data_IF_706312250067
#
_entry.id   IF_706312250067
#
_cell.length_a   1.000
_cell.length_b   1.000
_cell.length_c   1.000
_cell.angle_alpha   90.00
_cell.angle_beta   90.00
_cell.angle_gamma   90.00
#
_symmetry.space_group_name_H-M   'P 1'
#
loop_
_entity.id
_entity.type
_entity.pdbx_description
1 polymer ?
#
# COMPACT_ATOMS: atom_id res chain seq x y z
N UNK A 1 -24.02 35.32 -60.45
CA UNK A 1 -22.42 35.02 -60.68
C UNK A 1 -22.38 33.90 -59.78
N UNK A 2 -22.26 32.80 -61.10
CA UNK A 2 -22.00 31.04 -60.72
C UNK A 2 -20.98 30.61 -60.56
N UNK A 3 -20.99 30.11 -59.31
CA UNK A 3 -19.80 29.28 -58.21
C UNK A 3 -19.54 28.23 -59.26
N UNK A 4 -18.53 28.33 -60.19
CA UNK A 4 -17.64 27.18 -60.62
C UNK A 4 -17.45 25.89 -59.38
N UNK A 5 -18.34 24.43 -59.75
CA UNK A 5 -17.59 23.55 -58.55
C UNK A 5 -15.72 23.32 -58.70
N UNK A 6 -15.71 23.45 -57.47
CA UNK A 6 -14.04 22.55 -57.32
C UNK A 6 -13.19 21.53 -57.64
N UNK A 7 -13.19 21.61 -58.99
CA UNK A 7 -12.77 20.36 -59.42
C UNK A 7 -11.43 19.66 -59.19
N UNK A 8 -11.51 19.34 -57.72
CA UNK A 8 -9.99 18.64 -57.06
C UNK A 8 -9.86 17.34 -58.05
N UNK A 9 -8.41 17.70 -58.75
CA UNK A 9 -8.06 16.16 -59.19
C UNK A 9 -7.77 14.69 -58.62
N UNK A 10 -8.11 13.81 -58.66
CA UNK A 10 -8.23 12.98 -57.72
C UNK A 10 -6.93 12.54 -57.74
N UNK A 11 -5.72 12.64 -58.15
CA UNK A 11 -4.52 12.55 -58.10
C UNK A 11 -3.78 13.41 -57.01
N UNK A 12 -4.42 15.21 -56.78
CA UNK A 12 -3.78 15.49 -55.83
C UNK A 12 -4.50 15.24 -54.26
N UNK A 13 -6.06 14.98 -54.13
CA UNK A 13 -6.80 13.91 -53.08
C UNK A 13 -5.74 12.79 -52.67
N UNK A 14 -5.16 11.65 -53.77
CA UNK A 14 -4.62 10.39 -53.00
C UNK A 14 -3.28 11.70 -52.50
N UNK A 15 -2.73 11.70 -53.37
CA UNK A 15 -0.99 12.97 -52.81
C UNK A 15 -1.60 13.09 -50.98
N UNK A 16 -2.21 13.74 -50.84
CA UNK A 16 -2.63 14.51 -49.60
C UNK A 16 -3.15 13.22 -48.63
N UNK A 17 -3.76 12.72 -49.10
CA UNK A 17 -4.30 11.23 -48.12
C UNK A 17 -2.95 10.39 -47.95
N UNK A 18 -1.52 10.67 -48.68
CA UNK A 18 -0.89 9.34 -48.57
C UNK A 18 0.05 10.06 -47.34
N UNK A 19 0.01 11.63 -47.83
CA UNK A 19 0.97 12.75 -46.96
C UNK A 19 0.25 12.51 -45.60
N UNK A 20 -0.74 12.97 -45.23
CA UNK A 20 -1.36 12.71 -43.59
C UNK A 20 -1.31 11.85 -43.46
N UNK A 21 -1.37 10.02 -44.02
CA UNK A 21 -1.44 8.92 -43.64
C UNK A 21 0.35 8.67 -42.90
N UNK A 22 1.46 9.27 -43.90
CA UNK A 22 2.60 9.39 -43.64
C UNK A 22 2.98 9.85 -42.67
N UNK A 23 2.12 11.28 -42.25
CA UNK A 23 2.39 12.03 -40.89
C UNK A 23 1.87 11.44 -39.63
N UNK A 24 0.74 10.93 -39.64
CA UNK A 24 0.07 9.96 -38.86
C UNK A 24 1.22 9.03 -37.97
N UNK A 25 1.71 8.03 -39.09
CA UNK A 25 2.66 6.98 -39.15
C UNK A 25 4.46 7.73 -38.72
N UNK A 26 4.62 8.54 -38.89
CA UNK A 26 5.59 9.58 -38.34
C UNK A 26 5.33 10.12 -36.78
N UNK A 27 3.91 10.54 -36.73
CA UNK A 27 3.68 11.00 -35.15
C UNK A 27 3.50 9.93 -34.69
N UNK A 28 2.78 8.63 -34.93
CA UNK A 28 2.44 7.17 -34.20
C UNK A 28 3.97 6.81 -33.38
N UNK A 29 5.07 6.76 -34.67
CA UNK A 29 6.43 6.32 -33.95
C UNK A 29 6.85 7.25 -33.28
N UNK A 30 7.01 8.35 -33.37
CA UNK A 30 7.41 9.43 -32.56
C UNK A 30 6.81 9.50 -31.54
N UNK A 31 5.09 9.57 -31.40
CA UNK A 31 4.33 9.75 -29.88
C UNK A 31 4.13 8.29 -29.15
N UNK A 32 4.33 7.02 -29.61
CA UNK A 32 4.55 5.78 -29.55
C UNK A 32 5.99 5.91 -28.01
N UNK A 33 5.58 6.40 -27.22
CA UNK A 33 6.39 6.35 -25.83
C UNK A 33 5.93 4.69 -25.23
N UNK A 34 6.88 4.02 -25.66
CA UNK A 34 7.30 2.59 -24.75
C UNK A 34 7.46 2.97 -23.23
N UNK A 35 6.55 3.25 -22.90
CA UNK A 35 6.27 3.53 -21.02
C UNK A 35 7.01 2.57 -20.42
N UNK A 36 6.46 1.03 -20.89
CA UNK A 36 7.55 -0.04 -20.73
C UNK A 36 8.82 -0.12 -20.40
N UNK A 37 9.82 0.44 -21.48
CA UNK A 37 10.86 0.51 -22.21
C UNK A 37 11.42 1.52 -20.99
N UNK A 38 10.91 2.75 -20.79
CA UNK A 38 11.35 3.92 -19.80
C UNK A 38 11.26 3.72 -18.36
N UNK A 39 10.19 2.79 -18.16
CA UNK A 39 10.30 2.37 -16.43
C UNK A 39 11.75 1.16 -16.60
N UNK A 40 11.59 0.04 -17.39
CA UNK A 40 12.83 -1.03 -17.42
C UNK A 40 14.06 0.02 -17.46
N UNK A 41 14.07 1.27 -18.38
CA UNK A 41 15.69 2.28 -18.05
C UNK A 41 15.40 2.62 -16.77
N UNK A 42 14.72 3.08 -16.19
CA UNK A 42 14.43 3.76 -14.89
C UNK A 42 15.37 2.77 -13.47
N UNK A 43 14.54 1.70 -13.60
CA UNK A 43 14.74 0.71 -12.95
C UNK A 43 16.55 -0.29 -12.97
N UNK A 44 16.58 -0.25 -14.27
CA UNK A 44 18.02 -0.65 -14.04
C UNK A 44 18.80 0.15 -14.11
N UNK A 45 18.54 1.28 -14.43
CA UNK A 45 19.57 2.64 -13.34
C UNK A 45 19.56 2.88 -11.84
N UNK A 46 18.47 2.69 -11.48
CA UNK A 46 18.41 2.66 -10.20
C UNK A 46 19.13 1.35 -9.65
N UNK A 47 18.74 0.10 -9.72
CA UNK A 47 19.59 -1.15 -9.36
C UNK A 47 21.14 -1.33 -9.91
N UNK A 48 21.67 -0.15 -10.62
CA UNK A 48 22.76 0.12 -11.06
C UNK A 48 23.54 1.24 -10.02
N UNK A 49 22.85 1.86 -9.82
CA UNK A 49 23.31 2.97 -8.75
C UNK A 49 23.25 2.52 -7.05
N UNK A 50 22.48 1.43 -7.26
CA UNK A 50 22.47 0.44 -5.86
C UNK A 50 23.37 -0.60 -6.06
N UNK A 51 23.71 -1.13 -6.46
CA UNK A 51 25.11 -2.02 -6.88
C UNK A 51 26.70 -0.94 -7.16
N UNK A 52 26.53 0.07 -7.47
CA UNK A 52 27.14 0.82 -7.83
C UNK A 52 27.78 1.60 -6.14
N UNK A 53 26.65 1.98 -5.53
CA UNK A 53 26.89 1.90 -3.89
C UNK A 53 27.30 0.74 -3.12
N UNK A 54 28.50 0.72 -2.43
CA UNK A 54 29.35 -1.01 -2.21
C UNK A 54 28.31 -1.43 -1.62
N UNK A 55 27.86 -2.64 -1.77
CA UNK A 55 27.70 -3.72 -0.69
C UNK A 55 28.83 -3.73 0.33
N UNK A 56 28.39 -3.34 1.50
CA UNK A 56 29.07 -3.71 2.99
C UNK A 56 30.35 -4.34 2.68
N UNK A 57 31.56 -4.64 3.82
CA UNK A 57 31.38 -3.88 4.39
C UNK A 57 32.40 -1.99 3.82
N UNK A 58 32.10 -1.12 4.53
CA UNK A 58 32.34 0.52 4.55
C UNK A 58 33.96 0.29 5.61
N UNK A 59 35.07 0.98 4.90
CA UNK A 59 36.22 0.97 5.82
C UNK A 59 36.26 1.05 6.90
N UNK A 60 35.17 2.72 6.82
CA UNK A 60 34.75 3.26 8.59
C UNK A 60 33.46 3.29 8.82
N UNK A 61 33.20 3.62 10.14
CA UNK A 61 32.13 3.48 10.44
C UNK A 61 30.95 4.25 9.67
N UNK A 62 29.82 3.99 9.71
CA UNK A 62 28.51 4.99 8.61
C UNK A 62 28.71 5.94 9.32
N UNK A 63 27.46 6.47 8.66
CA UNK A 63 27.66 8.14 9.04
C UNK A 63 26.38 7.80 10.66
N UNK A 64 26.59 8.94 11.64
CA UNK A 64 25.35 8.28 12.51
C UNK A 64 24.14 9.11 11.89
N UNK A 65 23.21 8.66 12.00
CA UNK A 65 21.53 9.28 12.00
C UNK A 65 20.72 8.68 13.24
N UNK A 66 19.62 9.99 13.50
CA UNK A 66 18.90 9.31 14.60
C UNK A 66 17.37 9.60 14.06
N UNK A 67 16.91 8.85 13.75
CA UNK A 67 14.84 8.65 13.18
C UNK A 67 13.94 8.67 14.14
N UNK A 68 13.23 9.62 13.93
CA UNK A 68 11.97 9.92 14.65
C UNK A 68 10.76 10.30 14.06
N UNK A 69 9.81 10.43 14.76
CA UNK A 69 9.03 9.65 15.83
C UNK A 69 8.01 8.97 15.62
N UNK A 70 7.66 9.06 14.60
CA UNK A 70 6.14 7.93 13.90
C UNK A 70 6.31 6.72 13.70
N UNK A 71 6.00 5.79 14.82
CA UNK A 71 5.49 4.10 14.40
C UNK A 71 4.34 3.71 14.33
N UNK A 72 4.26 2.67 13.76
CA UNK A 72 2.96 2.15 13.78
C UNK A 72 3.19 0.55 13.43
N UNK A 73 2.07 -0.16 13.46
CA UNK A 73 2.11 -1.63 13.81
C UNK A 73 0.72 -1.69 12.31
N UNK A 74 1.14 -2.04 11.17
CA UNK A 74 0.17 -2.30 10.16
C UNK A 74 -0.46 -3.71 10.43
N UNK A 75 -1.92 -3.92 10.52
CA UNK A 75 -2.20 -5.20 10.60
C UNK A 75 -3.38 -5.30 9.00
N UNK A 76 -3.01 -6.11 8.45
CA UNK A 76 -3.51 -6.19 7.00
C UNK A 76 -4.23 -7.41 7.25
N UNK A 77 -5.70 -7.47 6.29
CA UNK A 77 -6.42 -8.28 6.63
C UNK A 77 -7.53 -8.30 5.17
N UNK A 78 -8.20 -9.48 4.89
CA UNK A 78 -9.04 -9.50 3.80
C UNK A 78 -9.83 -9.11 3.96
N UNK A 79 -10.48 -8.07 3.95
CA UNK A 79 -11.76 -7.32 4.25
C UNK A 79 -13.16 -8.11 4.12
N UNK A 80 -13.39 -9.07 3.28
CA UNK A 80 -14.42 -9.80 3.45
C UNK A 80 -14.76 -10.85 4.58
N UNK A 81 -14.00 -11.65 4.54
CA UNK A 81 -13.82 -12.75 5.87
C UNK A 81 -14.10 -12.18 6.96
N UNK A 82 -12.93 -10.97 7.48
CA UNK A 82 -12.72 -10.21 8.40
C UNK A 82 -14.58 -9.61 8.96
N UNK A 83 -15.34 -8.87 7.95
CA UNK A 83 -16.41 -8.28 8.12
C UNK A 83 -17.78 -9.87 8.34
N UNK A 84 -17.82 -10.41 7.96
CA UNK A 84 -18.21 -11.61 8.37
C UNK A 84 -17.85 -12.41 9.40
N UNK A 85 -16.93 -12.23 9.54
CA UNK A 85 -16.15 -13.00 11.08
C UNK A 85 -17.08 -11.82 12.52
N UNK A 86 -16.48 -10.51 12.19
CA UNK A 86 -17.27 -9.51 13.30
C UNK A 86 -18.96 -9.81 12.69
N UNK A 87 -19.67 -10.51 11.95
CA UNK A 87 -21.26 -10.08 11.87
C UNK A 87 -21.63 -8.98 10.77
N UNK A 88 -20.57 -7.98 10.51
CA UNK A 88 -20.92 -6.45 9.59
C UNK A 88 -21.81 -7.31 8.37
N UNK A 89 -23.30 -6.83 8.50
CA UNK A 89 -24.01 -6.82 7.29
C UNK A 89 -23.68 -5.54 6.33
N UNK A 90 -24.09 -6.02 4.62
CA UNK A 90 -24.01 -4.72 4.00
C UNK A 90 -25.15 -3.81 4.12
N UNK A 91 -24.70 -2.50 4.17
CA UNK A 91 -25.53 -1.26 3.95
C UNK A 91 -27.10 -1.79 3.18
N UNK A 92 -27.97 -1.78 3.82
CA UNK A 92 -29.31 -1.80 3.47
C UNK A 92 -29.59 -0.49 2.05
N UNK A 93 -28.65 0.07 0.77
CA UNK A 93 -28.95 0.96 0.14
C UNK A 93 -28.40 0.66 -1.05
N UNK A 94 -29.35 1.65 -1.91
CA UNK A 94 -28.50 1.37 -3.55
C UNK A 94 -27.17 1.82 -3.51
N UNK A 95 -26.67 1.70 -4.94
CA UNK A 95 -25.28 1.42 -5.03
C UNK A 95 -24.59 2.84 -5.51
N UNK A 96 -25.51 3.69 -5.87
CA UNK A 96 -25.49 5.11 -5.95
C UNK A 96 -25.42 5.91 -5.07
N UNK A 97 -26.46 5.73 -3.68
CA UNK A 97 -26.28 6.18 -2.62
C UNK A 97 -24.93 5.84 -1.80
N UNK A 98 -24.69 4.76 -1.51
CA UNK A 98 -23.29 4.34 -1.50
C UNK A 98 -21.98 5.05 -2.16
N UNK A 99 -22.29 5.02 -3.11
CA UNK A 99 -20.83 6.01 -3.72
C UNK A 99 -21.39 7.55 -3.35
N UNK A 100 -22.64 8.05 -3.14
CA UNK A 100 -22.29 9.21 -2.99
C UNK A 100 -22.21 9.58 -0.85
N UNK A 101 -21.84 8.40 -0.34
CA UNK A 101 -21.89 8.42 0.98
C UNK A 101 -21.06 10.09 1.69
N UNK A 102 -21.39 10.69 2.90
CA UNK A 102 -20.85 11.20 3.11
C UNK A 102 -19.50 11.13 4.35
N UNK A 103 -18.08 10.91 4.01
CA UNK A 103 -17.22 10.27 4.76
C UNK A 103 -17.26 11.72 5.91
N UNK A 104 -17.85 12.88 6.02
CA UNK A 104 -17.38 14.23 7.14
C UNK A 104 -17.26 13.52 8.21
N UNK A 105 -18.61 12.76 8.68
CA UNK A 105 -18.84 12.11 10.34
C UNK A 105 -17.66 11.14 10.67
N UNK A 106 -17.27 10.92 12.03
CA UNK A 106 -16.76 9.75 12.31
C UNK A 106 -17.21 8.17 12.79
N UNK A 107 -16.20 7.71 12.58
CA UNK A 107 -16.76 6.41 12.91
C UNK A 107 -16.88 5.84 14.36
N UNK A 108 -18.11 5.92 15.00
CA UNK A 108 -18.52 5.40 16.04
C UNK A 108 -18.90 4.15 16.39
N UNK A 109 -19.68 3.27 15.82
CA UNK A 109 -20.43 2.32 15.48
C UNK A 109 -20.19 1.05 13.81
N UNK A 110 -20.74 0.00 14.40
CA UNK A 110 -20.61 -0.92 13.36
C UNK A 110 -20.99 -0.56 11.80
N UNK A 111 -22.30 -0.08 12.38
CA UNK A 111 -22.92 0.45 10.47
C UNK A 111 -22.41 1.66 9.98
N UNK A 112 -21.42 2.89 10.80
CA UNK A 112 -20.74 3.95 10.36
C UNK A 112 -19.36 3.27 9.61
N UNK A 113 -18.88 2.24 10.32
CA UNK A 113 -17.89 1.53 9.42
C UNK A 113 -18.55 0.84 7.91
N UNK A 114 -19.63 0.24 8.07
CA UNK A 114 -20.08 -0.77 6.86
C UNK A 114 -20.52 0.27 5.51
N UNK A 115 -21.25 1.67 6.33
CA UNK A 115 -21.25 2.53 5.18
C UNK A 115 -19.95 3.04 4.77
N UNK A 116 -19.12 2.92 5.33
CA UNK A 116 -17.65 3.74 4.99
C UNK A 116 -17.15 2.93 4.16
N UNK A 117 -16.24 1.64 4.75
CA UNK A 117 -16.52 0.62 3.71
C UNK A 117 -17.10 0.35 2.81
N UNK A 118 -18.53 0.24 3.03
CA UNK A 118 -19.34 -0.02 1.34
C UNK A 118 -18.86 0.87 0.21
N UNK A 119 -18.67 2.42 0.83
CA UNK A 119 -18.69 3.04 -0.04
C UNK A 119 -17.44 3.11 -0.78
N UNK A 120 -16.28 2.30 -0.23
CA UNK A 120 -15.11 2.62 -0.93
C UNK A 120 -15.32 1.44 -1.80
N UNK A 121 -15.78 0.23 -1.11
CA UNK A 121 -15.74 -0.94 -1.74
C UNK A 121 -17.04 -1.00 -3.20
N UNK A 122 -17.80 -0.23 -3.03
CA UNK A 122 -18.60 -0.04 -4.78
C UNK A 122 -17.86 0.82 -5.38
N UNK A 123 -17.17 1.67 -4.60
CA UNK A 123 -16.41 2.64 -5.99
C UNK A 123 -15.40 2.53 -6.52
N UNK A 124 -14.50 1.26 -5.58
CA UNK A 124 -13.50 0.95 -5.65
C UNK A 124 -12.60 1.57 -5.76
N UNK A 125 -12.90 2.66 -4.57
CA UNK A 125 -11.95 3.28 -3.86
C UNK A 125 -10.90 3.58 -2.38
N UNK A 126 -9.78 4.10 -2.52
CA UNK A 126 -8.94 4.05 -1.36
C UNK A 126 -9.63 4.85 -0.37
N UNK A 127 -10.13 4.48 1.04
CA UNK A 127 -10.45 5.15 2.32
C UNK A 127 -9.42 4.57 3.06
N UNK A 128 -9.93 6.20 3.74
CA UNK A 128 -8.70 5.96 5.64
C UNK A 128 -9.83 7.07 6.21
N UNK A 129 -9.85 6.01 7.66
CA UNK A 129 -10.60 6.20 8.62
C UNK A 129 -10.31 6.46 9.88
N UNK A 130 -10.41 7.14 10.78
CA UNK A 130 -10.08 7.15 11.75
C UNK A 130 -11.63 6.29 13.05
N UNK A 131 -11.46 5.70 13.63
CA UNK A 131 -12.55 4.76 14.63
C UNK A 131 -11.97 5.15 15.73
N UNK A 132 -13.57 5.70 16.50
CA UNK A 132 -13.30 6.39 17.60
C UNK A 132 -13.35 5.91 18.89
N UNK A 133 -14.43 4.63 18.50
CA UNK A 133 -14.49 3.99 19.24
C UNK A 133 -13.78 2.67 19.82
N UNK A 134 -13.27 2.99 20.56
CA UNK A 134 -11.44 2.06 21.10
C UNK A 134 -11.85 0.64 21.61
N UNK A 135 -13.36 0.32 21.91
CA UNK A 135 -13.51 -1.02 22.34
C UNK A 135 -13.78 -1.69 20.61
N UNK A 136 -14.73 -0.86 19.97
CA UNK A 136 -14.91 -1.31 18.37
C UNK A 136 -13.81 -2.07 17.91
N UNK A 137 -13.36 -0.77 17.36
CA UNK A 137 -11.58 -1.05 17.14
C UNK A 137 -10.39 -2.18 17.83
N UNK A 138 -10.71 -2.09 18.91
CA UNK A 138 -9.66 -3.45 19.89
C UNK A 138 -10.44 -4.53 19.20
N UNK A 139 -12.11 -4.70 19.33
CA UNK A 139 -12.48 -6.06 19.28
C UNK A 139 -12.64 -6.34 17.16
N UNK A 140 -12.31 -5.34 16.88
CA UNK A 140 -11.66 -5.65 14.95
C UNK A 140 -10.44 -5.79 15.32
N UNK A 141 -9.67 -5.40 16.01
CA UNK A 141 -8.11 -6.05 15.75
C UNK A 141 -7.66 -7.44 16.70
N UNK A 142 -8.72 -7.65 17.11
CA UNK A 142 -8.32 -8.85 18.00
C UNK A 142 -9.36 -10.07 16.81
N UNK A 143 -10.11 -9.80 16.53
CA UNK A 143 -10.81 -11.01 15.28
C UNK A 143 -9.83 -10.85 13.86
N UNK A 144 -9.82 -9.86 13.87
CA UNK A 144 -8.31 -9.41 12.18
C UNK A 144 -7.24 -10.27 13.06
N UNK A 145 -6.32 -10.14 13.73
CA UNK A 145 -5.58 -10.72 14.69
C UNK A 145 -5.62 -12.63 14.76
N UNK A 146 -7.11 -12.70 15.23
CA UNK A 146 -6.98 -14.39 14.57
C UNK A 146 -7.13 -14.88 13.47
N UNK A 147 -7.49 -14.37 12.70
CA UNK A 147 -7.30 -14.35 10.79
C UNK A 147 -5.69 -14.41 10.71
N UNK A 148 -4.69 -14.05 11.50
CA UNK A 148 -3.77 -13.90 10.99
C UNK A 148 -3.18 -16.24 10.98
N UNK A 149 -2.73 -16.48 10.36
CA UNK A 149 -2.10 -17.89 10.05
C UNK A 149 -0.95 -18.10 11.01
N UNK A 150 -0.70 -19.45 12.08
CA UNK A 150 -0.15 -19.91 13.06
C UNK A 150 1.47 -19.36 13.15
N UNK A 151 1.86 -19.63 11.95
CA UNK A 151 3.03 -19.40 11.54
C UNK A 151 3.65 -18.22 11.18
N UNK A 152 2.72 -17.11 11.33
CA UNK A 152 2.87 -15.78 10.98
C UNK A 152 2.47 -14.69 12.31
N UNK A 153 1.83 -15.55 13.06
CA UNK A 153 1.36 -14.48 14.29
C UNK A 153 2.44 -13.35 15.17
N UNK A 154 3.20 -14.04 15.33
CA UNK A 154 4.75 -13.44 15.90
C UNK A 154 5.44 -12.67 14.95
N UNK A 155 5.43 -12.86 13.96
CA UNK A 155 6.21 -12.17 12.68
C UNK A 155 5.81 -10.80 12.15
N UNK A 156 6.71 -10.39 11.50
CA UNK A 156 6.25 -9.13 10.83
C UNK A 156 6.55 -9.34 9.89
N UNK A 157 5.69 -9.54 8.58
CA UNK A 157 6.48 -9.50 7.18
C UNK A 157 6.37 -7.87 6.72
N UNK A 158 7.58 -7.74 6.71
CA UNK A 158 7.94 -6.20 6.29
C UNK A 158 8.86 -6.89 5.28
N UNK A 159 8.42 -6.29 3.80
CA UNK A 159 9.59 -6.96 2.54
C UNK A 159 11.20 -6.23 2.88
N UNK A 160 11.11 -4.94 4.14
CA UNK A 160 12.70 -4.75 4.65
C UNK A 160 13.34 -5.21 5.68
N UNK A 161 12.42 -5.90 6.36
CA UNK A 161 13.09 -6.13 8.13
C UNK A 161 13.01 -7.67 7.82
N UNK A 162 12.60 -8.02 7.70
CA UNK A 162 12.86 -9.76 7.61
C UNK A 162 13.44 -10.36 6.85
N UNK A 163 13.90 -9.88 5.37
CA UNK A 163 14.31 -10.55 4.57
C UNK A 163 13.39 -11.29 3.47
N UNK A 164 12.35 -11.40 4.36
CA UNK A 164 10.86 -12.22 3.21
C UNK A 164 10.83 -11.60 2.25
N UNK A 165 10.87 -11.64 1.43
CA UNK A 165 9.83 -11.26 0.15
C UNK A 165 9.01 -12.48 0.38
N UNK A 166 7.96 -11.59 0.09
CA UNK A 166 6.35 -12.31 0.10
C UNK A 166 6.23 -12.95 -1.45
N UNK A 167 7.11 -12.32 -2.65
CA UNK A 167 7.15 -12.93 -3.63
C UNK A 167 8.15 -13.81 -3.42
N UNK A 168 9.10 -14.39 -2.73
CA UNK A 168 10.05 -15.48 -2.76
C UNK A 168 9.36 -16.51 -1.80
N UNK A 169 8.06 -16.76 -1.36
CA UNK A 169 7.74 -17.82 -0.35
C UNK A 169 6.67 -18.76 -1.65
N UNK A 170 6.46 -18.01 -2.62
CA UNK A 170 6.38 -18.48 -3.48
C UNK A 170 7.36 -19.55 -4.66
N UNK A 171 8.39 -20.17 -3.64
CA UNK A 171 8.77 -20.75 -4.69
C UNK A 171 8.69 -22.47 -4.16
N UNK A 172 8.17 -22.50 -3.14
CA UNK A 172 8.08 -24.14 -2.64
C UNK A 172 6.43 -23.91 -2.04
N UNK A 173 5.54 -23.27 -2.34
CA UNK A 173 4.12 -23.12 -1.45
C UNK A 173 3.15 -22.55 -2.32
N UNK A 174 2.19 -23.43 -2.68
CA UNK A 174 1.04 -22.54 -3.57
C UNK A 174 0.89 -21.15 -3.95
N UNK A 175 1.71 -20.63 -5.03
CA UNK A 175 1.43 -19.15 -5.70
C UNK A 175 -0.05 -18.75 -5.05
N UNK A 176 -1.05 -18.90 -5.23
CA UNK A 176 -2.03 -18.49 -5.21
C UNK A 176 -2.97 -18.22 -3.63
N UNK A 177 -2.44 -18.43 -2.68
CA UNK A 177 -3.15 -17.71 -0.80
C UNK A 177 -2.54 -16.65 -0.73
N UNK A 178 -2.42 -15.86 -1.17
CA UNK A 178 -2.53 -14.92 -0.11
C UNK A 178 -2.97 -14.99 1.54
N UNK A 179 -2.46 -15.10 2.53
CA UNK A 179 -2.85 -15.17 3.88
C UNK A 179 -4.04 -14.14 4.21
N UNK A 180 -5.35 -14.79 4.92
CA UNK A 180 -6.49 -13.63 5.34
C UNK A 180 -5.66 -12.82 6.29
N UNK A 181 -4.64 -12.75 7.42
CA UNK A 181 -4.18 -11.47 7.44
C UNK A 181 -3.02 -11.78 8.26
N UNK A 182 -2.12 -10.94 8.02
CA UNK A 182 -0.78 -10.36 8.37
C UNK A 182 -0.25 -9.03 8.97
N UNK A 183 0.93 -9.32 9.54
CA UNK A 183 0.99 -8.03 10.64
C UNK A 183 2.53 -7.71 9.59
N UNK A 184 2.70 -6.30 9.08
CA UNK A 184 3.99 -5.50 9.16
C UNK A 184 4.35 -4.34 10.09
N UNK A 185 5.62 -4.31 10.03
CA UNK A 185 5.75 -3.21 10.94
C UNK A 185 5.79 -1.94 10.13
N UNK A 186 5.20 -0.74 10.55
CA UNK A 186 4.95 0.57 9.53
C UNK A 186 5.38 1.33 10.60
N UNK A 187 4.83 2.80 10.15
CA UNK A 187 5.72 3.98 10.65
C UNK A 187 7.14 4.55 9.62
N UNK A 188 6.94 5.74 9.39
CA UNK A 188 8.07 6.21 8.33
C UNK A 188 9.75 6.58 9.09
N UNK A 189 9.76 6.04 10.38
CA UNK A 189 11.24 6.06 11.19
C UNK A 189 11.22 4.84 11.51
N UNK A 190 10.43 4.03 12.13
CA UNK A 190 11.07 2.13 11.56
C UNK A 190 11.75 2.31 10.43
N UNK A 191 10.96 2.23 8.97
CA UNK A 191 11.05 1.93 7.67
C UNK A 191 12.19 2.91 7.55
N UNK A 192 12.60 3.96 7.44
CA UNK A 192 13.37 4.74 7.34
C UNK A 192 15.25 4.35 8.09
N UNK A 193 14.79 3.96 9.41
CA UNK A 193 16.35 3.42 10.16
C UNK A 193 16.45 1.83 9.47
N UNK A 194 15.20 0.96 9.36
CA UNK A 194 15.64 0.13 8.59
C UNK A 194 16.52 -0.02 7.37
N UNK A 195 16.30 1.02 6.31
CA UNK A 195 16.62 1.26 5.55
C UNK A 195 18.29 2.09 5.67
N UNK A 196 18.38 2.87 6.27
CA UNK A 196 19.51 3.38 6.81
C UNK A 196 20.58 2.57 7.41
N UNK A 197 19.95 1.63 8.08
CA UNK A 197 20.76 0.55 8.66
C UNK A 197 21.21 -0.77 7.76
N UNK A 198 20.39 -0.67 6.63
CA UNK A 198 20.97 -1.73 5.53
C UNK A 198 21.90 -0.82 4.62
N UNK A 199 21.78 0.55 4.48
CA UNK A 199 23.18 1.03 3.78
C UNK A 199 24.16 1.40 4.82
N UNK A 200 24.46 0.81 5.91
CA UNK A 200 25.70 1.12 6.80
C UNK A 200 25.58 2.40 7.38
N UNK A 201 24.51 2.77 7.67
CA UNK A 201 24.77 4.50 8.89
C UNK A 201 24.21 3.24 10.15
N UNK A 202 24.93 3.93 11.12
CA UNK A 202 24.55 3.73 12.43
C UNK A 202 23.44 4.65 13.15
N UNK A 203 22.67 3.61 13.08
CA UNK A 203 21.51 4.12 13.25
C UNK A 203 20.75 4.04 14.62
N UNK A 204 20.26 5.19 14.96
CA UNK A 204 19.42 5.55 16.46
C UNK A 204 18.06 5.70 16.24
N UNK A 205 16.88 4.60 16.59
CA UNK A 205 15.67 5.24 16.79
C UNK A 205 14.89 5.77 17.55
N UNK A 206 14.39 7.03 17.67
CA UNK A 206 13.59 7.36 18.43
C UNK A 206 12.03 7.03 18.61
N UNK A 207 11.44 6.21 18.95
CA UNK A 207 10.43 6.36 18.81
C UNK A 207 9.25 4.97 19.95
N UNK A 208 8.13 5.35 19.79
CA UNK A 208 7.39 4.82 20.96
C UNK A 208 7.32 3.23 20.52
N UNK A 209 7.74 2.12 21.10
CA UNK A 209 8.18 0.67 20.20
C UNK A 209 7.39 0.07 21.49
N UNK A 210 6.55 -1.17 21.16
CA UNK A 210 6.53 -2.42 21.65
C UNK A 210 7.29 -3.20 22.34
N UNK A 211 7.75 -4.22 22.62
CA UNK A 211 8.62 -5.16 22.70
C UNK A 211 8.36 -5.75 21.84
N UNK A 212 7.26 -6.21 20.99
CA UNK A 212 7.36 -6.77 19.86
C UNK A 212 7.69 -6.12 18.45
N UNK A 213 7.62 -4.82 18.29
CA UNK A 213 8.03 -4.09 17.35
C UNK A 213 9.70 -4.20 17.50
N UNK A 214 10.44 -3.74 18.65
CA UNK A 214 11.72 -3.63 18.87
C UNK A 214 12.39 -4.73 18.75
N UNK A 215 12.05 -6.04 19.33
CA UNK A 215 12.56 -7.70 18.77
C UNK A 215 12.44 -7.90 17.35
N UNK A 216 11.93 -6.88 16.70
CA UNK A 216 11.91 -7.03 14.88
C UNK A 216 12.95 -6.41 14.54
N UNK A 217 13.66 -5.25 15.42
CA UNK A 217 14.06 -4.42 14.37
C UNK A 217 15.65 -5.35 13.77
N UNK A 218 16.19 -5.10 12.87
CA UNK A 218 18.04 -5.25 13.34
C UNK A 218 18.83 -4.78 14.58
N UNK A 219 19.49 -5.73 14.95
CA UNK A 219 19.86 -5.43 16.23
C UNK A 219 21.08 -4.51 16.04
N UNK A 220 21.36 -3.90 15.19
CA UNK A 220 22.46 -2.85 14.90
C UNK A 220 21.95 -1.79 14.81
N UNK A 221 20.42 -1.72 14.74
CA UNK A 221 19.69 -0.53 14.99
C UNK A 221 19.63 0.22 16.93
N UNK A 222 19.76 1.27 17.08
CA UNK A 222 19.92 1.60 18.40
C UNK A 222 18.59 2.28 18.92
N UNK A 223 17.37 1.82 19.71
CA UNK A 223 16.18 2.01 20.18
C UNK A 223 16.71 2.93 21.12
N UNK A 224 15.95 4.69 21.01
CA UNK A 224 15.74 5.26 22.40
C UNK A 224 14.58 5.29 22.50
N UNK A 225 14.72 5.21 23.87
CA UNK A 225 13.29 5.09 24.88
C UNK A 225 13.08 6.30 25.15
N UNK A 226 11.96 7.17 25.61
CA UNK A 226 11.71 8.01 26.36
C UNK A 226 12.06 7.74 27.90
N UNK A 227 12.50 8.33 28.57
CA UNK A 227 12.90 8.51 30.14
C UNK A 227 11.29 8.13 30.91
N UNK A 228 11.59 7.59 32.13
CA UNK A 228 10.31 7.79 32.82
C UNK A 228 9.65 8.84 33.09
N UNK A 229 10.93 10.16 33.27
CA UNK A 229 10.12 10.85 33.96
C UNK A 229 9.29 11.96 32.37
N UNK A 230 9.50 11.86 31.42
CA UNK A 230 8.06 12.55 30.70
C UNK A 230 7.10 11.81 30.65
N UNK A 231 6.68 11.01 32.00
CA UNK A 231 5.42 10.73 31.94
C UNK A 231 4.94 9.78 31.18
N UNK A 232 5.14 9.27 30.70
CA UNK A 232 4.72 8.04 29.66
C UNK A 232 4.52 6.51 30.04
N UNK A 233 3.66 5.68 29.59
CA UNK A 233 3.21 4.86 29.73
C UNK A 233 4.58 4.02 29.67
N UNK A 234 4.92 2.51 30.37
CA UNK A 234 5.96 1.88 30.73
C UNK A 234 5.99 0.38 29.82
N UNK A 235 4.82 0.19 29.53
CA UNK A 235 4.62 -0.47 27.85
C UNK A 235 3.64 0.72 26.93
N UNK A 236 4.27 1.06 25.92
CA UNK A 236 3.48 2.10 24.80
C UNK A 236 2.27 0.76 24.02
N UNK A 237 1.70 0.83 24.30
CA UNK A 237 0.39 0.61 23.30
C UNK A 237 0.62 0.77 22.16
N UNK A 238 0.77 -0.63 21.19
CA UNK A 238 0.68 -0.55 19.46
C UNK A 238 -0.48 0.21 19.32
N UNK A 239 0.36 1.24 18.49
CA UNK A 239 -0.17 2.20 17.19
C UNK A 239 -1.11 1.23 16.46
N UNK A 240 -1.72 0.40 16.29
CA UNK A 240 -2.07 -0.55 15.23
C UNK A 240 -3.52 0.18 13.60
N UNK A 241 -2.53 0.46 12.67
CA UNK A 241 -3.32 0.34 11.65
C UNK A 241 -4.26 -0.94 11.00
N UNK A 242 -4.88 -0.85 10.93
CA UNK A 242 -5.85 -1.80 10.47
C UNK A 242 -6.13 -1.53 8.92
N UNK A 243 -5.79 -2.17 7.77
CA UNK A 243 -6.04 -2.39 6.48
C UNK A 243 -6.80 -3.80 6.07
N UNK A 244 -7.80 -3.07 5.60
CA UNK A 244 -9.17 -3.86 5.01
C UNK A 244 -8.63 -3.60 3.14
N UNK A 245 -7.95 -5.30 2.88
CA UNK A 245 -7.67 -5.43 1.05
C UNK A 245 -9.02 -6.07 0.82
N UNK A 246 -9.49 -5.26 -0.51
CA UNK A 246 -10.49 -6.30 -1.54
C UNK A 246 -9.84 -6.58 -2.99
N UNK A 247 -10.33 -7.26 -3.44
CA UNK A 247 -9.55 -7.89 -4.87
C UNK A 247 -11.09 -7.25 -5.74
N UNK A 248 -10.43 -6.80 -7.26
CA UNK A 248 -11.71 -7.22 -8.26
C UNK A 248 -12.63 -8.26 -8.18
N UNK A 249 -13.89 -8.10 -7.89
CA UNK A 249 -14.82 -8.87 -8.16
C UNK A 249 -15.01 -9.61 -6.84
N UNK A 250 -14.76 -8.98 -5.80
CA UNK A 250 -15.10 -9.55 -4.51
C UNK A 250 -16.58 -9.51 -4.15
N UNK A 251 -16.95 -10.15 -3.33
CA UNK A 251 -18.44 -9.82 -3.40
C UNK A 251 -18.86 -9.50 -1.98
N UNK A 252 -19.36 -8.54 -1.40
CA UNK A 252 -20.57 -8.14 -0.25
C UNK A 252 -21.76 -7.89 0.03
N UNK A 253 -22.56 -9.26 0.27
CA UNK A 253 -23.84 -9.39 -0.43
C UNK A 253 -24.23 -9.25 -1.44
N UNK A 254 -24.91 -8.07 -2.37
CA UNK A 254 -25.41 -7.16 -3.59
C UNK A 254 -24.34 -6.90 -4.03
N UNK A 255 -22.77 -6.67 -3.21
CA UNK A 255 -22.23 -5.49 -3.47
C UNK A 255 -21.04 -6.51 -4.19
N UNK A 256 -20.45 -5.41 -5.43
CA UNK A 256 -19.54 -6.06 -5.95
C UNK A 256 -18.15 -4.93 -6.31
N UNK A 257 -17.15 -5.65 -5.56
CA UNK A 257 -15.76 -4.67 -6.06
C UNK A 257 -15.48 -4.59 -7.45
N UNK A 258 -15.71 -3.17 -7.86
CA UNK A 258 -15.14 -2.92 -9.44
C UNK A 258 -13.75 -2.77 -9.70
N UNK A 259 -12.71 -2.82 -8.89
CA UNK A 259 -11.20 -3.18 -8.77
C UNK A 259 -10.60 -3.32 -7.30
N UNK A 260 -9.54 -4.54 -7.11
CA UNK A 260 -8.79 -3.86 -6.10
C UNK A 260 -8.35 -3.00 -5.53
N UNK A 261 -8.97 -2.67 -4.23
CA UNK A 261 -7.75 -1.55 -3.22
C UNK A 261 -8.26 -2.13 -1.79
N UNK A 262 -7.99 -1.30 -1.13
CA UNK A 262 -7.63 -1.14 0.44
C UNK A 262 -8.73 0.37 1.14
#
# INVERSE_FOLDING_TARGET
MEMKPLQISTRKSLLFSFLLLFLALLLHRRYNYDTTAVVKQVVKSLVRLEHSYRPLPQRSRGPQVIVGFGACVDLRVRAIPLLQSLGFKPPRISVEQLRNYNHSGELVTEDDIAFSFGSGFVSGAAIERPVLNKTLFQHMVQTAAGLVPPELRTRFVSTLVSGVNILRLGADEDVNKTPLAWWSLGGSAPMMAVRLAAEGAEVSLAARLSDRERSHLPHCIKTLIAPPQFGLPDIPEEDIHLILEFDSGDQWGDFVAPRANR
#
